data_IF_987921384880
#
_entry.id   IF_987921384880
#
_cell.length_a   1.000
_cell.length_b   1.000
_cell.length_c   1.000
_cell.angle_alpha   90.00
_cell.angle_beta   90.00
_cell.angle_gamma   90.00
#
_symmetry.space_group_name_H-M   'P 1'
#
loop_
_entity.id
_entity.type
_entity.pdbx_description
1 polymer ?
#
# COMPACT_ATOMS: atom_id res chain seq x y z
N UNK A 1 -24.52 12.71 44.80
CA UNK A 1 -23.69 13.09 43.97
C UNK A 1 -23.11 12.06 42.99
N UNK A 2 -24.07 12.16 41.82
CA UNK A 2 -23.35 10.75 40.75
C UNK A 2 -22.76 11.66 39.85
N UNK A 3 -20.97 10.72 40.11
CA UNK A 3 -19.99 11.19 39.18
C UNK A 3 -20.66 10.06 37.66
N UNK A 4 -21.00 10.65 36.82
CA UNK A 4 -21.46 10.13 35.48
C UNK A 4 -19.80 9.72 35.04
N UNK A 5 -19.50 8.73 35.02
CA UNK A 5 -18.32 8.07 34.17
C UNK A 5 -18.66 8.08 32.99
N UNK A 6 -18.07 8.98 32.55
CA UNK A 6 -17.45 9.24 31.24
C UNK A 6 -16.94 8.52 30.44
N UNK A 7 -17.63 7.29 30.29
CA UNK A 7 -17.27 6.60 29.26
C UNK A 7 -16.38 7.14 27.88
N UNK A 8 -14.86 7.32 27.63
CA UNK A 8 -14.22 7.63 27.29
C UNK A 8 -14.65 6.72 25.76
N UNK A 9 -15.18 6.82 25.07
CA UNK A 9 -14.96 6.51 24.07
C UNK A 9 -13.79 6.28 22.90
N UNK A 10 -12.88 5.33 22.77
CA UNK A 10 -11.91 5.44 21.96
C UNK A 10 -12.08 6.28 20.96
N UNK A 11 -11.85 7.80 20.59
CA UNK A 11 -11.62 8.90 19.59
C UNK A 11 -10.52 8.56 18.60
N UNK A 12 -11.40 7.12 17.87
CA UNK A 12 -10.12 6.99 16.68
C UNK A 12 -9.91 8.72 16.26
N UNK A 13 -8.57 8.82 16.16
CA UNK A 13 -7.74 9.79 15.70
C UNK A 13 -8.24 9.74 14.08
N UNK A 14 -8.54 10.75 13.48
CA UNK A 14 -8.61 10.76 12.32
C UNK A 14 -7.57 11.02 11.26
N UNK A 15 -6.53 11.21 11.95
CA UNK A 15 -4.79 10.46 11.59
C UNK A 15 -5.08 8.98 11.26
N UNK A 16 -5.51 8.12 12.03
CA UNK A 16 -5.77 6.71 11.62
C UNK A 16 -6.03 6.07 10.81
N UNK A 17 -7.60 7.33 11.02
CA UNK A 17 -7.99 6.10 9.58
C UNK A 17 -7.91 6.96 8.08
N UNK A 18 -7.18 7.94 7.99
CA UNK A 18 -6.30 8.79 6.77
C UNK A 18 -5.28 8.01 6.28
N UNK A 19 -4.58 7.48 7.35
CA UNK A 19 -3.38 6.57 7.37
C UNK A 19 -3.40 5.03 6.74
N UNK A 20 -4.72 4.47 7.13
CA UNK A 20 -5.19 3.04 6.98
C UNK A 20 -6.10 3.41 4.99
N UNK A 21 -6.60 4.71 4.88
CA UNK A 21 -6.68 4.82 3.53
C UNK A 21 -5.89 4.87 2.65
N UNK A 22 -5.01 5.73 2.67
CA UNK A 22 -4.11 6.18 2.03
C UNK A 22 -2.82 5.19 2.16
N UNK A 23 -2.69 4.03 2.97
CA UNK A 23 -1.49 3.13 2.87
C UNK A 23 -1.25 2.42 1.65
N UNK A 24 -2.72 1.14 1.01
CA UNK A 24 -2.24 1.25 -0.20
C UNK A 24 -2.41 1.98 -1.25
N UNK A 25 -2.29 3.29 -1.84
CA UNK A 25 -1.59 4.48 -2.69
C UNK A 25 -0.60 4.86 -1.99
N UNK A 26 -0.03 5.19 -1.09
CA UNK A 26 1.38 5.57 -0.54
C UNK A 26 2.30 4.07 -0.69
N UNK A 27 2.23 2.54 -0.86
CA UNK A 27 2.84 1.37 -1.03
C UNK A 27 3.48 1.59 -2.83
N UNK A 28 1.72 1.87 -3.30
CA UNK A 28 1.53 1.48 -4.84
C UNK A 28 2.77 2.84 -5.35
N UNK A 29 2.72 4.24 -5.27
CA UNK A 29 3.25 5.45 -5.07
C UNK A 29 4.89 5.33 -4.83
N UNK A 30 5.35 4.43 -3.50
CA UNK A 30 6.65 4.41 -3.73
C UNK A 30 7.20 2.61 -4.17
N UNK A 31 6.45 2.04 -4.50
CA UNK A 31 7.12 1.07 -5.69
C UNK A 31 7.35 1.63 -7.00
N UNK A 32 6.30 2.38 -7.31
CA UNK A 32 6.49 2.98 -8.76
C UNK A 32 7.81 4.10 -8.55
N UNK A 33 7.90 4.81 -7.71
CA UNK A 33 9.26 5.58 -7.93
C UNK A 33 10.71 5.04 -7.80
N UNK A 34 10.09 3.71 -6.85
CA UNK A 34 11.40 3.08 -6.97
C UNK A 34 11.89 1.88 -8.10
N UNK A 35 11.16 1.66 -9.04
CA UNK A 35 11.00 0.86 -10.54
C UNK A 35 11.28 1.74 -11.14
N UNK A 36 10.89 3.15 -11.54
CA UNK A 36 11.08 4.24 -12.72
C UNK A 36 12.65 4.78 -11.92
N UNK A 37 12.40 5.50 -11.00
CA UNK A 37 13.62 6.37 -10.61
C UNK A 37 15.13 5.68 -10.28
N UNK A 38 14.68 4.21 -10.07
CA UNK A 38 15.72 2.94 -9.93
C UNK A 38 16.72 3.02 -11.17
N UNK A 39 15.58 2.66 -12.16
CA UNK A 39 15.75 2.24 -13.63
C UNK A 39 16.54 3.66 -13.92
N UNK A 40 16.20 4.71 -13.93
CA UNK A 40 16.74 6.07 -14.82
C UNK A 40 17.91 6.32 -14.15
N UNK A 41 18.25 5.96 -13.00
CA UNK A 41 19.27 6.05 -12.25
C UNK A 41 20.31 5.43 -12.94
N UNK A 42 19.95 4.20 -12.66
CA UNK A 42 20.87 3.00 -13.20
C UNK A 42 21.69 3.12 -14.72
N UNK A 43 20.48 3.80 -15.52
CA UNK A 43 20.85 4.01 -16.73
C UNK A 43 21.40 5.06 -16.80
N UNK A 44 21.44 6.14 -15.90
CA UNK A 44 22.25 7.09 -16.03
C UNK A 44 23.63 7.06 -15.56
N UNK A 45 23.90 6.47 -14.19
CA UNK A 45 25.13 5.85 -13.76
C UNK A 45 26.21 4.91 -14.40
N UNK A 46 25.42 4.45 -15.69
CA UNK A 46 25.55 3.43 -16.37
C UNK A 46 26.25 2.21 -15.56
N UNK A 47 25.40 2.00 -14.53
CA UNK A 47 25.89 0.76 -13.59
C UNK A 47 24.93 -0.54 -14.06
N UNK A 48 24.00 -0.83 -15.04
CA UNK A 48 23.21 -1.43 -15.84
C UNK A 48 23.58 -2.12 -16.59
N UNK A 49 24.85 -2.84 -16.90
CA UNK A 49 25.53 -3.99 -17.78
C UNK A 49 24.28 -5.35 -18.14
N UNK A 50 23.94 -5.79 -17.28
CA UNK A 50 23.53 -7.11 -16.35
C UNK A 50 21.69 -6.46 -16.80
N UNK A 51 21.23 -6.72 -17.73
CA UNK A 51 19.29 -6.88 -17.94
C UNK A 51 18.55 -7.93 -16.72
N UNK A 52 19.33 -9.28 -16.01
CA UNK A 52 18.59 -9.77 -15.38
C UNK A 52 18.37 -9.08 -13.75
N UNK A 53 19.88 -8.85 -13.81
CA UNK A 53 19.64 -7.46 -12.02
C UNK A 53 18.54 -7.00 -12.20
N UNK A 54 18.37 -5.68 -13.51
CA UNK A 54 16.73 -5.05 -13.18
C UNK A 54 15.63 -5.98 -12.97
N UNK A 55 15.67 -7.13 -13.50
CA UNK A 55 14.73 -7.71 -13.54
C UNK A 55 14.50 -8.48 -12.73
N UNK A 56 14.85 -8.73 -11.65
CA UNK A 56 14.98 -9.70 -9.83
C UNK A 56 14.65 -8.30 -9.33
N UNK A 57 15.15 -7.22 -9.05
CA UNK A 57 14.88 -5.68 -8.51
C UNK A 57 13.62 -5.24 -8.42
N UNK A 58 13.12 -5.79 -10.03
CA UNK A 58 11.58 -4.90 -10.49
C UNK A 58 10.54 -6.53 -9.30
N UNK A 59 11.31 -7.81 -9.54
CA UNK A 59 10.50 -8.71 -8.97
C UNK A 59 10.25 -8.65 -7.68
N UNK A 60 11.28 -8.16 -7.20
CA UNK A 60 11.44 -8.85 -5.36
C UNK A 60 10.56 -6.78 -4.99
N UNK A 61 10.91 -5.98 -5.60
CA UNK A 61 10.11 -5.13 -4.91
C UNK A 61 8.69 -4.66 -4.91
N UNK A 62 8.67 -5.39 -6.12
CA UNK A 62 6.53 -6.21 -6.44
C UNK A 62 6.28 -6.73 -5.84
N UNK A 63 6.82 -7.89 -5.32
CA UNK A 63 6.72 -9.20 -4.06
C UNK A 63 6.76 -8.65 -2.91
N UNK A 64 7.44 -7.55 -2.54
CA UNK A 64 7.61 -7.04 -1.03
C UNK A 64 6.41 -6.46 -1.12
N UNK A 65 6.32 -4.92 -2.11
CA UNK A 65 5.12 -4.11 -2.08
C UNK A 65 3.96 -4.75 -2.20
N UNK A 66 3.06 -6.45 -2.74
CA UNK A 66 2.29 -7.01 -2.88
C UNK A 66 2.20 -7.85 -1.17
N UNK A 67 3.00 -8.49 -0.72
CA UNK A 67 3.46 -8.80 0.90
C UNK A 67 3.01 -7.73 1.77
N UNK A 68 3.63 -6.25 1.85
CA UNK A 68 2.93 -5.50 2.72
C UNK A 68 1.48 -5.09 2.85
N UNK A 69 1.04 -4.70 1.24
CA UNK A 69 -0.46 -4.73 0.74
C UNK A 69 -1.19 -6.14 1.55
N UNK A 70 -0.97 -6.83 1.41
CA UNK A 70 -1.41 -7.78 2.13
C UNK A 70 -1.19 -8.12 3.66
N UNK A 71 -0.39 -7.57 4.16
CA UNK A 71 0.23 -7.71 5.79
C UNK A 71 -0.95 -6.33 5.93
N UNK A 72 -1.55 -5.25 5.58
CA UNK A 72 -1.94 -3.88 5.89
C UNK A 72 -3.70 -4.63 5.61
N UNK A 73 -4.02 -5.29 4.55
CA UNK A 73 -5.41 -5.86 5.12
C UNK A 73 -5.95 -6.62 5.54
N UNK A 74 -4.58 -7.72 6.16
CA UNK A 74 -4.89 -8.35 7.52
C UNK A 74 -5.20 -7.34 8.77
N UNK A 75 -4.37 -6.86 8.82
CA UNK A 75 -4.45 -5.61 9.93
C UNK A 75 -5.42 -4.64 10.11
N UNK A 76 -6.01 -4.53 8.82
CA UNK A 76 -7.33 -3.81 8.79
C UNK A 76 -8.69 -4.60 9.23
N UNK A 77 -8.67 -5.72 8.44
CA UNK A 77 -9.83 -6.90 9.19
C UNK A 77 -9.83 -6.89 10.46
N UNK A 78 -8.67 -7.60 10.93
CA UNK A 78 -8.32 -8.21 12.87
C UNK A 78 -8.68 -6.57 13.06
N UNK A 79 -8.35 -5.32 12.58
CA UNK A 79 -9.05 -4.49 13.64
C UNK A 79 -10.62 -4.11 13.42
N UNK A 80 -10.78 -4.35 12.33
CA UNK A 80 -12.43 -4.29 12.05
C UNK A 80 -13.17 -5.63 13.35
N UNK A 81 -12.72 -6.26 13.29
CA UNK A 81 -13.40 -7.51 14.16
C UNK A 81 -13.06 -6.64 16.11
N UNK A 82 -12.36 -6.28 16.33
CA UNK A 82 -12.51 -5.27 17.68
C UNK A 82 -13.19 -4.09 17.99
N UNK A 83 -13.54 -3.71 16.76
CA UNK A 83 -14.39 -1.75 17.03
C UNK A 83 -15.71 -3.08 16.27
N UNK A 84 -16.17 -3.35 16.09
CA UNK A 84 -17.66 -4.60 16.08
C UNK A 84 -18.05 -5.09 16.99
N UNK A 85 -17.09 -5.82 17.67
CA UNK A 85 -17.40 -6.24 18.85
C UNK A 85 -17.55 -5.15 20.36
N UNK A 86 -17.05 -3.99 19.94
CA UNK A 86 -17.22 -2.98 20.42
C UNK A 86 -18.77 -2.46 20.90
N UNK A 87 -19.50 -2.60 19.67
CA UNK A 87 -21.05 -2.09 19.31
C UNK A 87 -20.89 -0.56 19.69
N UNK A 88 -22.03 -0.26 18.74
CA UNK A 88 -22.54 1.49 18.83
C UNK A 88 -22.59 2.13 17.22
N UNK A 89 -22.72 3.54 16.88
CA UNK A 89 -22.69 3.48 15.84
C UNK A 89 -21.68 3.67 15.02
N UNK A 90 -20.83 3.76 15.71
CA UNK A 90 -18.90 3.74 14.78
C UNK A 90 -19.07 2.47 14.04
N UNK A 91 -19.97 1.60 14.32
CA UNK A 91 -19.99 0.24 13.61
C UNK A 91 -19.72 0.09 11.84
N UNK A 92 -21.20 0.97 11.60
CA UNK A 92 -21.46 1.49 10.67
C UNK A 92 -20.15 2.08 9.65
N UNK A 93 -19.39 3.45 10.48
CA UNK A 93 -18.69 3.89 9.77
C UNK A 93 -17.02 3.04 9.73
N UNK A 94 -17.14 2.42 10.76
CA UNK A 94 -15.97 1.25 10.45
C UNK A 94 -16.48 0.35 9.32
N UNK A 95 -17.59 -0.06 8.59
CA UNK A 95 -17.78 -1.21 7.94
C UNK A 95 -17.58 -0.22 6.86
N UNK A 96 -18.25 1.25 5.94
CA UNK A 96 -18.12 1.99 4.88
C UNK A 96 -15.96 1.83 5.15
N UNK A 97 -15.47 2.23 5.64
CA UNK A 97 -14.10 2.89 5.90
C UNK A 97 -13.27 1.51 5.02
N UNK A 98 -13.83 0.02 5.78
CA UNK A 98 -13.19 -1.16 5.87
C UNK A 98 -13.00 -1.36 4.53
N UNK A 99 -14.51 -1.58 3.78
CA UNK A 99 -14.70 -1.43 2.19
C UNK A 99 -14.06 -0.56 1.42
N UNK A 100 -13.93 1.02 1.80
CA UNK A 100 -13.19 1.66 1.13
C UNK A 100 -11.48 1.69 1.01
N UNK A 101 -10.87 1.08 2.34
CA UNK A 101 -9.44 0.87 2.47
C UNK A 101 -9.66 -0.54 1.24
N UNK A 102 -10.32 -1.99 1.79
CA UNK A 102 -9.86 -3.20 0.96
C UNK A 102 -10.14 -2.67 -0.98
N UNK A 103 -10.71 -2.00 -1.32
CA UNK A 103 -10.68 -1.21 -2.54
C UNK A 103 -9.99 -0.52 -2.57
N UNK A 104 -9.14 -0.13 -1.99
CA UNK A 104 -7.87 1.43 -2.55
C UNK A 104 -6.71 0.29 -2.19
N UNK A 105 -6.15 -0.77 -1.46
CA UNK A 105 -5.29 -2.00 -1.54
C UNK A 105 -5.29 -3.00 -2.89
N UNK A 106 -6.45 -3.46 -3.33
CA UNK A 106 -7.00 -4.29 -4.71
C UNK A 106 -6.69 -3.02 -5.81
N UNK A 107 -7.12 -1.87 -5.95
CA UNK A 107 -6.50 -1.11 -7.09
C UNK A 107 -5.21 -0.75 -6.67
N UNK A 108 -4.70 -0.29 -6.32
CA UNK A 108 -2.89 -0.55 -5.88
C UNK A 108 -2.40 -2.08 -6.02
N UNK A 109 -2.56 -2.94 -5.58
CA UNK A 109 -2.23 -4.08 -5.79
C UNK A 109 -2.10 -4.62 -7.42
N UNK A 110 -3.31 -4.12 -8.06
CA UNK A 110 -3.51 -4.35 -9.46
C UNK A 110 -2.34 -3.09 -10.38
N UNK A 111 -2.13 -1.94 -9.60
CA UNK A 111 -1.15 -1.44 -10.31
C UNK A 111 0.36 -1.42 -9.91
N UNK A 112 0.84 -2.22 -8.96
CA UNK A 112 2.32 -2.65 -8.60
C UNK A 112 2.14 -3.86 -9.64
N UNK A 113 0.98 -4.72 -10.00
CA UNK A 113 1.43 -6.04 -11.00
C UNK A 113 1.62 -5.04 -12.30
N UNK A 114 0.66 -4.68 -12.31
CA UNK A 114 0.40 -3.78 -13.87
C UNK A 114 1.80 -2.81 -14.08
N UNK A 115 2.60 -1.99 -13.33
CA UNK A 115 3.58 -1.28 -13.39
C UNK A 115 4.88 -2.18 -13.46
N UNK A 116 4.87 -3.67 -12.33
CA UNK A 116 5.79 -4.40 -12.93
C UNK A 116 5.60 -5.32 -14.04
N UNK A 117 4.73 -5.66 -14.64
CA UNK A 117 4.61 -6.49 -16.35
C UNK A 117 5.59 -5.75 -16.86
N UNK A 118 5.13 -4.07 -16.88
CA UNK A 118 5.48 -2.95 -18.21
C UNK A 118 6.74 -3.04 -18.23
N UNK A 119 8.09 -3.19 -17.04
CA UNK A 119 8.99 -3.09 -17.06
C UNK A 119 9.81 -4.37 -17.55
N UNK A 120 9.27 -5.41 -17.37
CA UNK A 120 9.65 -6.93 -18.52
C UNK A 120 9.52 -6.88 -19.95
N UNK A 121 8.33 -6.02 -20.90
CA UNK A 121 8.84 -5.59 -22.00
C UNK A 121 9.63 -4.03 -22.51
N UNK A 122 9.74 -3.43 -21.56
CA UNK A 122 10.74 -1.90 -22.06
C UNK A 122 11.77 -2.39 -21.62
N UNK A 123 12.85 -2.43 -22.70
CA UNK A 123 14.19 -2.73 -23.41
C UNK A 123 14.81 -2.29 -22.31
N UNK A 124 15.62 -2.00 -20.98
CA UNK A 124 16.18 -1.20 -20.34
C UNK A 124 17.50 -0.70 -21.09
N UNK A 125 17.24 0.76 -20.93
CA UNK A 125 18.15 1.93 -21.91
C UNK A 125 18.42 1.93 -23.17
N UNK A 126 17.68 1.19 -23.97
CA UNK A 126 17.62 1.39 -25.25
C UNK A 126 16.92 2.75 -26.33
N UNK A 127 16.48 3.56 -25.34
CA UNK A 127 15.64 4.66 -25.45
C UNK A 127 16.28 6.02 -25.54
N UNK A 128 17.25 5.70 -24.98
CA UNK A 128 18.23 7.04 -24.98
C UNK A 128 19.87 7.25 -25.59
N UNK A 129 19.46 6.85 -27.12
CA UNK A 129 20.47 7.06 -27.60
C UNK A 129 20.10 7.58 -29.20
#
# INVERSE_FOLDING_TARGET
MSRASKAEHPRWSLTTIIAFLLAGPIVWGLHFLFVYGGHTLMCVLGWSSEPQVIRASVIMAGGAALALLVFIARAARRWRRYVVESGGDAALSAEFQMYATLLLILLSSAGVVWSSLAAFFIAPCQTLR
#
